data_IF_670308385940
#
_entry.id   IF_670308385940
#
_cell.length_a   1.000
_cell.length_b   1.000
_cell.length_c   1.000
_cell.angle_alpha   90.00
_cell.angle_beta   90.00
_cell.angle_gamma   90.00
#
_symmetry.space_group_name_H-M   'P 1'
#
loop_
_entity.id
_entity.type
_entity.pdbx_description
1 polymer ?
#
# COMPACT_ATOMS: atom_id res chain seq x y z
N UNK A 1 -92.48 -45.94 12.57
CA UNK A 1 -92.54 -46.65 11.16
C UNK A 1 -91.08 -46.21 10.49
N UNK A 2 -90.13 -47.29 10.95
CA UNK A 2 -89.40 -47.66 9.83
C UNK A 2 -88.73 -47.27 9.67
N UNK A 3 -86.90 -47.87 9.02
CA UNK A 3 -86.41 -49.10 9.14
C UNK A 3 -85.06 -48.60 9.34
N UNK A 4 -84.08 -49.14 10.11
CA UNK A 4 -82.50 -48.87 10.23
C UNK A 4 -81.88 -50.45 10.04
N UNK A 5 -81.06 -50.47 9.10
CA UNK A 5 -81.06 -51.89 9.11
C UNK A 5 -80.00 -52.42 9.85
N UNK A 6 -80.78 -53.60 10.50
CA UNK A 6 -79.92 -54.47 10.97
C UNK A 6 -79.22 -55.67 10.45
N UNK A 7 -77.97 -55.44 10.60
CA UNK A 7 -77.35 -56.74 10.40
C UNK A 7 -76.85 -57.91 11.56
N UNK A 8 -77.46 -59.00 11.75
CA UNK A 8 -77.81 -59.50 12.57
C UNK A 8 -76.05 -60.71 11.67
N UNK A 9 -74.92 -60.50 13.08
CA UNK A 9 -74.37 -61.70 13.51
C UNK A 9 -74.65 -62.27 13.97
N UNK A 10 -73.99 -63.64 13.88
CA UNK A 10 -74.87 -64.93 14.23
C UNK A 10 -73.94 -65.28 15.66
N UNK A 11 -74.56 -65.52 16.53
CA UNK A 11 -73.46 -65.53 17.84
C UNK A 11 -73.02 -66.68 17.94
N UNK A 12 -71.35 -66.80 17.76
CA UNK A 12 -70.48 -67.75 18.20
C UNK A 12 -70.02 -67.49 20.11
N UNK A 13 -70.46 -68.92 20.55
CA UNK A 13 -70.14 -68.74 22.08
C UNK A 13 -69.11 -68.05 23.06
N UNK A 14 -69.80 -67.33 23.93
CA UNK A 14 -68.72 -67.01 24.81
C UNK A 14 -68.74 -65.15 25.14
N UNK A 15 -69.59 -64.84 25.41
CA UNK A 15 -69.48 -63.36 26.33
C UNK A 15 -70.96 -62.46 26.38
N UNK A 16 -71.24 -62.41 27.27
CA UNK A 16 -72.50 -61.96 27.83
C UNK A 16 -72.77 -60.28 28.06
N UNK A 17 -71.83 -59.33 27.32
CA UNK A 17 -72.03 -58.65 27.22
C UNK A 17 -71.83 -57.53 26.21
N UNK A 18 -73.35 -57.08 26.24
CA UNK A 18 -73.69 -56.31 24.96
C UNK A 18 -72.66 -54.81 24.71
N UNK A 19 -71.61 -54.83 24.59
CA UNK A 19 -71.22 -53.10 24.42
C UNK A 19 -71.80 -52.35 23.35
N UNK A 20 -72.40 -51.37 23.29
CA UNK A 20 -72.84 -50.42 22.41
C UNK A 20 -71.94 -49.74 22.27
N UNK A 21 -71.27 -49.46 20.85
CA UNK A 21 -70.16 -48.90 20.52
C UNK A 21 -71.27 -47.72 19.53
N UNK A 22 -71.08 -45.92 20.28
CA UNK A 22 -71.95 -45.30 19.09
C UNK A 22 -70.83 -44.96 18.27
N UNK A 23 -70.94 -44.45 17.34
CA UNK A 23 -70.32 -44.31 15.91
C UNK A 23 -70.59 -42.67 15.80
N UNK A 24 -69.84 -42.04 16.58
CA UNK A 24 -69.17 -40.64 15.96
C UNK A 24 -68.33 -40.18 14.75
N UNK A 25 -69.39 -39.70 13.65
CA UNK A 25 -68.92 -39.35 12.52
C UNK A 25 -67.57 -38.30 12.47
N UNK A 26 -66.07 -39.00 12.22
CA UNK A 26 -65.06 -37.84 12.35
C UNK A 26 -65.75 -36.86 11.26
N UNK A 27 -65.54 -35.77 12.19
CA UNK A 27 -66.31 -34.37 11.66
C UNK A 27 -64.65 -33.79 10.80
N UNK A 28 -65.25 -33.67 9.76
CA UNK A 28 -64.60 -32.11 8.81
C UNK A 28 -63.54 -31.26 9.66
N UNK A 29 -64.27 -30.69 10.69
CA UNK A 29 -63.09 -29.61 11.90
C UNK A 29 -62.03 -30.22 12.21
N UNK A 30 -61.71 -31.72 11.88
CA UNK A 30 -60.52 -32.36 12.55
C UNK A 30 -59.50 -32.51 11.18
N UNK A 31 -59.81 -31.76 10.36
CA UNK A 31 -58.85 -32.30 9.06
C UNK A 31 -58.06 -30.54 8.88
N UNK A 32 -59.65 -29.75 8.65
CA UNK A 32 -59.44 -28.35 8.62
C UNK A 32 -58.02 -27.68 9.71
N UNK A 33 -58.59 -28.13 10.95
CA UNK A 33 -57.38 -27.61 12.43
C UNK A 33 -55.77 -28.35 11.66
N UNK A 34 -56.04 -29.41 11.33
CA UNK A 34 -54.79 -29.65 11.40
C UNK A 34 -53.78 -29.20 9.76
N UNK A 35 -54.68 -28.56 8.41
CA UNK A 35 -54.27 -28.00 7.44
C UNK A 35 -53.43 -26.51 8.18
N UNK A 36 -54.36 -25.86 8.78
CA UNK A 36 -54.17 -24.89 9.93
C UNK A 36 -52.69 -24.48 10.17
N UNK A 37 -52.67 -25.98 11.37
CA UNK A 37 -51.61 -26.05 11.81
C UNK A 37 -50.30 -26.10 11.20
N UNK A 38 -50.08 -27.43 9.98
CA UNK A 38 -49.19 -27.02 8.97
C UNK A 38 -49.01 -26.22 8.52
N UNK A 39 -49.79 -25.32 7.79
CA UNK A 39 -49.44 -24.12 7.14
C UNK A 39 -48.68 -23.06 8.33
N UNK A 40 -49.43 -22.88 9.69
CA UNK A 40 -48.69 -21.56 10.42
C UNK A 40 -47.01 -22.29 10.61
N UNK A 41 -46.97 -23.93 11.05
CA UNK A 41 -45.54 -24.53 11.00
C UNK A 41 -44.68 -24.02 10.06
N UNK A 42 -45.31 -24.19 8.90
CA UNK A 42 -44.50 -24.01 7.32
C UNK A 42 -44.14 -22.63 7.17
N UNK A 43 -45.05 -21.32 7.53
CA UNK A 43 -44.39 -20.36 7.52
C UNK A 43 -43.86 -19.96 8.65
N UNK A 44 -43.69 -20.72 9.79
CA UNK A 44 -42.57 -20.59 10.91
C UNK A 44 -41.39 -20.93 10.44
N UNK A 45 -40.96 -22.54 10.12
CA UNK A 45 -39.99 -22.87 9.54
C UNK A 45 -39.73 -22.13 8.12
N UNK A 46 -39.92 -21.25 7.16
CA UNK A 46 -39.50 -21.19 6.46
C UNK A 46 -39.30 -19.71 6.71
N UNK A 47 -39.58 -18.70 7.80
CA UNK A 47 -39.42 -17.60 8.04
C UNK A 47 -38.18 -17.71 9.06
N UNK A 48 -37.93 -17.97 9.89
CA UNK A 48 -36.97 -18.43 10.66
C UNK A 48 -35.87 -19.10 9.96
N UNK A 49 -36.04 -20.31 8.81
CA UNK A 49 -34.92 -20.39 7.82
C UNK A 49 -34.41 -19.63 6.89
N UNK A 50 -34.99 -18.39 6.74
CA UNK A 50 -34.58 -17.56 5.63
C UNK A 50 -33.69 -16.50 6.76
N UNK A 51 -34.51 -16.28 8.12
CA UNK A 51 -33.49 -15.69 8.34
C UNK A 51 -32.14 -16.25 8.83
N UNK A 52 -31.96 -17.19 9.17
CA UNK A 52 -31.05 -17.95 9.70
C UNK A 52 -29.53 -17.90 8.77
N UNK A 53 -30.16 -18.12 7.07
CA UNK A 53 -29.33 -18.34 5.80
C UNK A 53 -29.32 -16.81 5.19
N UNK A 54 -29.86 -15.80 6.02
CA UNK A 54 -29.43 -14.15 5.53
C UNK A 54 -28.34 -13.92 6.43
N UNK A 55 -28.81 -14.04 8.06
CA UNK A 55 -27.66 -14.43 8.81
C UNK A 55 -26.23 -14.97 9.05
N UNK A 56 -25.98 -16.12 8.22
CA UNK A 56 -25.40 -16.99 7.63
C UNK A 56 -24.47 -16.38 7.10
N UNK A 57 -24.68 -15.93 5.79
CA UNK A 57 -24.38 -15.18 4.59
C UNK A 57 -24.02 -13.75 5.42
N UNK A 58 -24.41 -13.27 5.84
CA UNK A 58 -24.69 -11.83 6.57
C UNK A 58 -22.72 -11.78 7.15
N UNK A 59 -22.81 -12.86 8.13
CA UNK A 59 -21.36 -13.61 8.68
C UNK A 59 -20.78 -14.08 7.56
N UNK A 60 -20.53 -14.57 6.86
CA UNK A 60 -19.53 -14.67 5.63
C UNK A 60 -18.95 -14.09 5.06
N UNK A 61 -19.64 -12.92 4.67
CA UNK A 61 -19.40 -11.59 3.90
C UNK A 61 -18.65 -10.84 5.06
N UNK A 62 -19.10 -10.80 6.21
CA UNK A 62 -18.54 -9.50 7.07
C UNK A 62 -16.75 -10.82 7.02
N UNK A 63 -16.87 -11.48 7.68
CA UNK A 63 -15.67 -12.54 7.74
C UNK A 63 -15.00 -11.83 5.97
N UNK A 64 -15.03 -12.26 4.85
CA UNK A 64 -14.70 -12.19 3.59
C UNK A 64 -14.18 -10.38 3.92
N UNK A 65 -15.13 -9.50 4.47
CA UNK A 65 -14.27 -8.29 4.43
C UNK A 65 -13.46 -7.94 5.27
N UNK A 66 -13.61 -8.69 6.76
CA UNK A 66 -12.59 -8.35 7.70
C UNK A 66 -11.38 -8.75 7.05
N UNK A 67 -10.92 -10.09 6.28
CA UNK A 67 -9.82 -10.29 5.93
C UNK A 67 -9.17 -9.99 4.98
N UNK A 68 -10.29 -9.63 4.20
CA UNK A 68 -9.45 -8.35 3.08
C UNK A 68 -8.92 -7.03 3.70
N UNK A 69 -9.63 -6.64 4.62
CA UNK A 69 -9.34 -4.96 5.01
C UNK A 69 -7.80 -5.37 5.83
N UNK A 70 -7.45 -7.30 6.77
CA UNK A 70 -6.42 -7.19 7.61
C UNK A 70 -5.22 -7.40 6.12
N UNK A 71 -5.89 -7.57 5.41
CA UNK A 71 -4.30 -8.33 4.01
C UNK A 71 -4.01 -6.74 3.52
N UNK A 72 -4.77 -5.32 3.53
CA UNK A 72 -4.86 -4.61 2.77
C UNK A 72 -4.13 -3.90 4.05
N UNK A 73 -4.47 -3.74 5.19
CA UNK A 73 -3.98 -3.39 6.13
C UNK A 73 -2.66 -3.30 6.90
N UNK A 74 -2.03 -4.51 6.47
CA UNK A 74 -0.87 -4.96 7.10
C UNK A 74 0.28 -5.19 5.76
N UNK A 75 0.06 -5.08 4.49
CA UNK A 75 0.54 -4.20 3.49
C UNK A 75 0.98 -3.05 3.50
N UNK A 76 -0.07 -2.17 3.47
CA UNK A 76 0.21 -0.60 3.91
C UNK A 76 0.86 -0.11 5.23
N UNK A 77 0.35 -0.67 6.32
CA UNK A 77 1.38 -0.51 7.30
C UNK A 77 3.03 -0.87 6.93
N UNK A 78 3.10 -2.28 6.35
CA UNK A 78 4.72 -2.57 5.69
C UNK A 78 4.93 -2.05 4.93
N UNK A 79 4.57 -0.97 3.83
CA UNK A 79 5.24 -0.18 3.02
C UNK A 79 5.46 1.13 4.17
N UNK A 80 4.88 1.44 5.05
CA UNK A 80 4.68 2.91 6.35
C UNK A 80 5.67 2.68 7.11
N UNK A 81 5.73 1.28 7.42
CA UNK A 81 7.54 1.15 8.12
C UNK A 81 8.29 1.07 7.53
N UNK A 82 8.20 0.49 6.37
CA UNK A 82 9.80 0.89 5.33
C UNK A 82 9.89 2.62 4.99
N UNK A 83 8.79 3.00 4.81
CA UNK A 83 9.28 4.77 4.99
C UNK A 83 9.43 5.31 5.80
N UNK A 84 9.25 4.99 7.10
CA UNK A 84 9.46 5.41 8.24
C UNK A 84 10.89 5.29 8.68
N UNK A 85 11.10 4.07 8.09
CA UNK A 85 12.32 3.39 8.29
C UNK A 85 13.26 4.16 7.55
N UNK A 86 12.78 4.50 6.00
CA UNK A 86 13.88 5.08 5.57
C UNK A 86 14.01 6.79 5.58
N UNK A 87 12.78 7.00 6.01
CA UNK A 87 12.85 8.49 6.52
C UNK A 87 14.31 9.13 8.11
N UNK A 88 13.57 8.34 9.13
CA UNK A 88 14.33 8.16 10.55
C UNK A 88 16.04 7.69 9.94
N UNK A 89 16.21 6.99 9.12
CA UNK A 89 17.42 6.05 9.50
C UNK A 89 18.40 6.86 8.33
N UNK A 90 17.90 6.95 7.20
CA UNK A 90 18.53 7.53 5.95
C UNK A 90 18.89 8.91 5.63
N UNK A 91 17.66 9.28 5.77
CA UNK A 91 17.53 10.83 5.29
C UNK A 91 17.76 11.47 6.54
N UNK A 92 16.91 11.62 7.47
CA UNK A 92 16.87 12.33 8.80
C UNK A 92 18.61 13.06 9.16
N UNK A 93 19.19 12.08 9.50
CA UNK A 93 20.57 12.06 9.80
C UNK A 93 21.58 12.53 8.85
N UNK A 94 21.20 11.99 7.59
CA UNK A 94 22.19 12.64 6.52
C UNK A 94 22.07 14.44 5.79
N UNK A 95 20.65 14.58 6.19
CA UNK A 95 20.34 16.16 5.78
C UNK A 95 21.82 17.10 6.30
N UNK A 96 21.89 16.79 7.43
CA UNK A 96 23.44 17.52 8.02
C UNK A 96 24.62 17.56 7.07
N UNK A 97 24.86 15.79 6.51
CA UNK A 97 26.02 15.79 5.46
C UNK A 97 25.88 16.58 4.27
N UNK A 98 24.66 16.23 3.59
CA UNK A 98 23.91 17.03 2.35
C UNK A 98 24.59 18.50 2.14
N UNK A 99 23.94 18.90 3.77
CA UNK A 99 24.28 20.59 3.44
C UNK A 99 25.70 21.35 3.78
N UNK A 100 26.37 20.41 4.85
CA UNK A 100 27.90 20.49 4.48
C UNK A 100 28.99 19.78 3.79
N UNK A 101 28.42 18.96 2.86
CA UNK A 101 28.87 18.67 1.04
C UNK A 101 28.48 19.87 0.21
N UNK A 102 27.42 20.16 0.22
CA UNK A 102 27.25 21.64 -1.10
C UNK A 102 27.70 22.93 -0.34
N UNK A 103 27.61 23.11 0.82
CA UNK A 103 28.00 24.14 1.60
C UNK A 103 30.49 24.13 1.51
N UNK A 104 30.53 22.49 1.56
CA UNK A 104 31.78 22.86 0.87
C UNK A 104 32.71 23.20 -0.61
N UNK A 105 31.49 22.52 -1.37
CA UNK A 105 31.56 22.49 -2.99
C UNK A 105 31.33 24.25 -3.04
N UNK A 106 30.74 24.74 -2.96
CA UNK A 106 30.28 26.23 -2.76
C UNK A 106 31.95 26.91 -2.34
N UNK A 107 32.37 27.07 -1.01
CA UNK A 107 33.56 27.42 -0.55
C UNK A 107 34.84 27.00 -1.64
N UNK A 108 34.73 25.68 -2.02
CA UNK A 108 36.41 25.37 -2.77
C UNK A 108 35.87 25.73 -3.69
N UNK A 109 35.02 25.67 -4.59
CA UNK A 109 34.63 26.41 -5.82
C UNK A 109 34.72 27.91 -5.94
N UNK A 110 34.67 28.85 -5.31
CA UNK A 110 34.19 30.24 -4.96
C UNK A 110 36.53 30.50 -4.65
N UNK A 111 36.78 29.79 -3.67
CA UNK A 111 38.14 30.17 -3.36
C UNK A 111 38.96 29.44 -4.60
N UNK A 112 38.97 28.53 -5.46
CA UNK A 112 39.62 28.31 -6.72
C UNK A 112 39.41 28.95 -7.64
N UNK A 113 38.08 29.78 -7.90
CA UNK A 113 38.24 30.28 -9.20
C UNK A 113 38.84 32.09 -8.73
N UNK A 114 38.78 32.39 -7.63
CA UNK A 114 39.01 33.65 -6.63
C UNK A 114 40.79 33.54 -7.10
N UNK A 115 41.44 32.32 -6.33
CA UNK A 115 42.65 32.13 -6.74
C UNK A 115 43.00 31.85 -7.87
N UNK A 116 42.56 31.57 -8.78
CA UNK A 116 42.83 31.56 -10.70
C UNK A 116 42.39 32.72 -11.53
N UNK A 117 41.86 33.79 -11.11
CA UNK A 117 41.60 35.21 -11.27
C UNK A 117 42.72 35.80 -10.91
N UNK A 118 43.71 35.70 -9.69
CA UNK A 118 45.05 36.20 -8.77
C UNK A 118 46.30 35.53 -9.66
N UNK A 119 46.26 35.19 -9.93
CA UNK A 119 47.84 33.91 -11.31
C UNK A 119 48.11 34.87 -12.27
N UNK A 120 48.74 36.10 -11.98
CA UNK A 120 49.39 36.85 -12.75
C UNK A 120 50.58 36.03 -13.74
N UNK A 121 50.78 34.58 -13.62
CA UNK A 121 51.77 33.73 -14.34
C UNK A 121 50.91 32.66 -14.94
N UNK A 122 50.93 32.67 -16.70
CA UNK A 122 49.79 31.70 -17.12
C UNK A 122 50.49 30.42 -16.64
N UNK A 123 51.87 30.03 -16.66
CA UNK A 123 52.25 28.27 -16.54
C UNK A 123 51.57 27.93 -15.36
N UNK A 124 51.41 28.65 -14.31
CA UNK A 124 50.71 27.44 -12.95
C UNK A 124 49.22 27.73 -13.39
N UNK A 125 48.74 28.10 -14.14
CA UNK A 125 47.14 27.84 -14.15
C UNK A 125 46.88 25.95 -14.77
N UNK A 126 47.39 25.82 -15.29
CA UNK A 126 47.08 24.10 -15.40
C UNK A 126 47.09 23.27 -14.29
N UNK A 127 48.23 23.77 -13.66
CA UNK A 127 48.26 22.87 -12.44
C UNK A 127 47.59 23.58 -11.02
N UNK A 128 46.86 24.90 -11.32
CA UNK A 128 46.33 25.11 -10.24
C UNK A 128 44.25 24.39 -10.24
N UNK A 129 43.76 23.90 -11.75
CA UNK A 129 43.21 23.99 -12.69
C UNK A 129 43.46 22.50 -12.11
N UNK A 130 44.27 21.29 -12.17
CA UNK A 130 44.34 20.05 -11.98
C UNK A 130 43.87 19.70 -10.52
N UNK A 131 44.64 20.86 -9.64
CA UNK A 131 44.60 20.53 -8.37
C UNK A 131 42.87 20.65 -7.46
N UNK A 132 42.40 22.07 -7.95
CA UNK A 132 40.99 22.55 -7.87
C UNK A 132 40.13 20.96 -8.42
N UNK A 133 40.41 20.34 -9.23
CA UNK A 133 39.66 19.16 -9.58
C UNK A 133 39.65 17.92 -8.80
N UNK A 134 40.91 17.80 -8.71
CA UNK A 134 41.13 16.36 -7.92
C UNK A 134 40.65 16.81 -6.57
N UNK A 135 40.88 17.99 -5.93
CA UNK A 135 40.20 18.49 -4.61
C UNK A 135 38.55 18.26 -4.72
N UNK A 136 37.78 18.39 -5.51
CA UNK A 136 36.55 18.49 -6.22
C UNK A 136 36.37 17.19 -5.76
N UNK A 137 36.79 16.21 -6.59
CA UNK A 137 36.51 14.65 -6.42
C UNK A 137 36.88 13.89 -5.68
N UNK A 138 37.56 14.20 -5.16
CA UNK A 138 37.66 13.59 -3.85
C UNK A 138 37.18 13.98 -2.43
N UNK A 139 36.60 15.08 -2.66
CA UNK A 139 35.15 15.41 -1.72
C UNK A 139 33.87 14.77 -2.37
N UNK A 140 33.66 14.64 -3.85
CA UNK A 140 33.02 14.20 -4.26
C UNK A 140 32.72 12.45 -3.52
N UNK A 141 33.74 11.77 -3.67
CA UNK A 141 34.30 10.27 -3.15
C UNK A 141 33.70 10.29 -1.82
N UNK A 142 34.34 10.84 -1.15
CA UNK A 142 34.04 10.71 0.21
C UNK A 142 32.58 10.83 0.62
N UNK A 143 32.00 12.04 -0.16
CA UNK A 143 30.37 12.15 0.16
C UNK A 143 29.70 10.78 -0.46
N UNK A 144 29.83 10.16 -1.46
CA UNK A 144 29.23 9.01 -2.13
C UNK A 144 29.57 7.55 -1.46
N UNK A 145 30.75 7.74 -0.81
CA UNK A 145 31.28 6.41 -0.18
C UNK A 145 30.31 6.17 0.94
N UNK A 146 30.42 7.26 2.00
CA UNK A 146 29.46 7.41 3.06
C UNK A 146 27.77 7.47 3.16
N UNK A 147 27.64 8.38 1.84
CA UNK A 147 25.91 8.42 1.60
C UNK A 147 25.37 7.51 1.06
N UNK A 148 26.25 7.09 -0.36
CA UNK A 148 25.15 6.47 -1.16
C UNK A 148 25.37 5.11 -0.94
N UNK A 149 26.76 4.34 -0.29
CA UNK A 149 26.61 3.09 0.20
C UNK A 149 25.74 2.93 0.96
N UNK A 150 24.82 3.57 1.73
CA UNK A 150 23.71 3.30 2.52
C UNK A 150 22.69 3.48 1.66
N UNK A 151 22.28 4.24 1.00
CA UNK A 151 21.04 3.99 -0.08
C UNK A 151 21.03 3.25 -0.90
N UNK A 152 22.00 2.63 -1.64
CA UNK A 152 22.29 1.08 -2.46
C UNK A 152 21.86 0.15 -1.56
N UNK A 153 22.02 0.13 -0.08
CA UNK A 153 21.70 -0.96 0.45
C UNK A 153 20.22 -0.77 0.39
N UNK A 154 19.29 -0.02 0.67
CA UNK A 154 17.83 0.27 0.38
C UNK A 154 16.98 0.01 -0.87
N UNK A 155 18.02 0.89 -1.57
CA UNK A 155 17.35 1.05 -2.90
C UNK A 155 18.66 1.16 -4.15
N UNK A 156 19.19 0.52 -5.19
CA UNK A 156 20.40 0.52 -6.11
C UNK A 156 20.16 1.43 -7.22
N UNK A 157 18.99 1.34 -7.71
CA UNK A 157 18.12 2.67 -8.86
C UNK A 157 18.21 4.01 -8.56
N UNK A 158 17.73 4.18 -6.80
CA UNK A 158 18.01 5.34 -5.88
C UNK A 158 19.57 5.70 -6.23
N UNK A 159 20.09 4.97 -5.50
CA UNK A 159 21.68 5.53 -5.09
C UNK A 159 22.30 5.77 -6.80
N UNK A 160 21.42 5.11 -7.61
CA UNK A 160 22.49 5.21 -9.37
C UNK A 160 21.98 6.95 -9.76
N UNK A 161 20.84 6.88 -9.00
CA UNK A 161 20.31 8.44 -9.61
C UNK A 161 20.71 9.53 -8.53
N UNK A 162 21.44 9.81 -8.01
CA UNK A 162 22.05 10.05 -6.78
C UNK A 162 23.71 10.14 -7.60
N UNK A 163 24.17 9.41 -7.63
CA UNK A 163 25.27 9.19 -8.16
C UNK A 163 25.62 10.23 -9.24
N UNK A 164 24.33 9.79 -10.50
CA UNK A 164 24.43 10.83 -11.63
C UNK A 164 24.06 11.98 -11.07
N UNK A 165 23.43 12.72 -10.57
CA UNK A 165 23.25 14.37 -10.07
C UNK A 165 24.34 14.72 -9.42
N UNK A 166 24.96 14.33 -8.42
CA UNK A 166 26.19 14.40 -8.01
C UNK A 166 27.56 14.56 -8.84
N UNK A 167 27.58 13.60 -9.70
CA UNK A 167 28.23 13.83 -11.10
C UNK A 167 27.89 14.96 -12.07
N UNK A 168 26.81 15.45 -12.14
CA UNK A 168 26.72 16.33 -13.44
C UNK A 168 26.94 17.74 -12.22
N UNK A 169 26.73 17.48 -10.58
CA UNK A 169 27.71 18.88 -10.11
C UNK A 169 29.09 18.79 -10.28
N UNK A 170 29.78 18.05 -10.24
CA UNK A 170 31.30 18.04 -10.49
C UNK A 170 31.76 17.84 -11.83
N UNK A 171 30.76 18.00 -12.81
CA UNK A 171 31.01 18.37 -14.47
C UNK A 171 30.63 19.77 -14.57
N UNK A 172 30.08 20.06 -13.88
CA UNK A 172 29.56 22.09 -13.09
C UNK A 172 30.44 22.47 -12.99
N UNK A 173 31.25 21.78 -12.08
CA UNK A 173 32.59 22.18 -10.97
C UNK A 173 33.54 22.72 -12.09
N UNK A 174 34.16 21.35 -12.53
CA UNK A 174 34.98 21.21 -13.78
C UNK A 174 35.22 22.71 -14.74
N UNK A 175 33.61 22.67 -15.19
CA UNK A 175 33.26 23.29 -16.53
C UNK A 175 33.76 24.93 -16.56
N UNK A 176 33.43 25.53 -14.74
CA UNK A 176 33.45 26.44 -14.28
C UNK A 176 34.63 26.92 -13.81
N UNK A 177 35.74 25.81 -13.44
CA UNK A 177 37.02 25.92 -13.47
C UNK A 177 38.40 26.39 -14.56
N UNK A 178 37.85 25.46 -15.45
CA UNK A 178 37.68 25.14 -17.25
C UNK A 178 38.23 26.62 -17.51
N UNK A 179 37.00 27.33 -17.28
CA UNK A 179 36.39 28.86 -17.66
C UNK A 179 36.23 29.86 -16.62
N UNK A 180 37.44 29.77 -15.82
CA UNK A 180 37.27 30.77 -14.62
C UNK A 180 37.58 32.09 -14.33
N UNK A 181 37.62 32.47 -15.97
CA UNK A 181 37.66 34.16 -16.52
C UNK A 181 36.69 34.35 -16.74
N UNK A 182 35.34 34.04 -17.32
CA UNK A 182 34.12 34.11 -17.60
C UNK A 182 33.27 33.34 -16.74
N UNK A 183 33.85 32.97 -15.22
CA UNK A 183 33.00 32.61 -14.18
C UNK A 183 32.11 33.55 -13.56
N UNK A 184 30.98 33.45 -13.58
CA UNK A 184 30.05 34.70 -12.61
C UNK A 184 29.56 33.55 -11.52
N UNK A 185 30.05 34.00 -10.23
CA UNK A 185 29.93 33.06 -8.97
C UNK A 185 28.33 32.94 -8.33
N UNK A 186 27.32 34.22 -9.08
CA UNK A 186 26.75 34.42 -8.71
C UNK A 186 25.45 33.27 -9.22
N UNK A 187 25.54 32.89 -10.55
CA UNK A 187 25.47 32.01 -11.44
C UNK A 187 25.54 30.28 -11.26
N UNK A 188 27.25 30.47 -10.55
CA UNK A 188 27.39 28.95 -9.96
C UNK A 188 26.77 28.73 -8.94
N UNK A 189 26.72 29.35 -7.91
CA UNK A 189 25.86 29.09 -6.41
C UNK A 189 24.55 28.84 -6.84
N UNK A 190 24.00 29.56 -7.63
CA UNK A 190 22.47 29.12 -8.69
C UNK A 190 22.01 28.06 -8.53
N UNK A 191 23.39 27.42 -9.43
CA UNK A 191 23.65 25.96 -9.98
C UNK A 191 23.71 25.06 -9.06
N UNK A 192 24.71 25.30 -7.86
CA UNK A 192 24.57 24.38 -7.15
C UNK A 192 23.50 24.26 -5.98
N UNK A 193 22.61 25.12 -5.63
CA UNK A 193 21.76 24.95 -5.20
C UNK A 193 20.57 24.25 -5.88
N UNK A 194 20.60 24.61 -7.22
CA UNK A 194 19.72 23.42 -7.91
C UNK A 194 20.00 22.29 -8.13
N UNK A 195 21.26 21.96 -8.01
CA UNK A 195 21.57 20.70 -7.87
C UNK A 195 21.10 19.69 -6.58
N UNK A 196 21.13 20.52 -5.58
CA UNK A 196 21.03 20.04 -4.08
C UNK A 196 19.39 19.77 -4.01
N UNK A 197 18.72 21.20 -4.34
CA UNK A 197 16.87 20.90 -4.44
C UNK A 197 17.12 19.57 -5.65
N UNK A 198 17.41 19.42 -6.51
CA UNK A 198 16.96 17.86 -7.26
C UNK A 198 17.62 16.54 -6.18
N UNK A 199 18.89 16.91 -5.83
CA UNK A 199 18.86 15.99 -4.88
C UNK A 199 17.97 15.53 -3.72
N UNK A 200 17.86 16.35 -3.07
CA UNK A 200 16.68 16.46 -2.03
C UNK A 200 15.17 16.04 -2.45
N UNK A 201 14.88 16.61 -3.67
CA UNK A 201 13.77 15.79 -4.20
C UNK A 201 13.71 14.16 -4.55
N UNK A 202 14.45 14.44 -4.89
CA UNK A 202 15.00 12.63 -5.47
C UNK A 202 14.85 11.86 -3.79
N UNK A 203 15.63 12.21 -3.18
CA UNK A 203 15.55 11.17 -1.68
C UNK A 203 14.11 11.43 -1.53
N UNK A 204 12.99 12.49 -1.31
CA UNK A 204 11.89 12.24 -1.13
C UNK A 204 11.03 11.64 -1.81
N UNK A 205 11.07 11.89 -3.57
CA UNK A 205 10.50 10.97 -4.39
C UNK A 205 10.69 9.21 -3.89
N UNK A 206 11.71 9.02 -3.68
CA UNK A 206 11.54 7.31 -3.21
C UNK A 206 11.19 7.22 -2.15
N UNK A 207 10.33 8.05 -1.38
CA UNK A 207 8.93 7.85 -0.68
C UNK A 207 7.69 7.81 -1.23
N UNK A 208 7.58 8.52 -2.85
CA UNK A 208 6.12 8.43 -3.17
C UNK A 208 5.55 7.15 -3.63
N UNK A 209 4.57 6.91 -2.93
CA UNK A 209 3.61 5.80 -3.70
C UNK A 209 3.58 5.34 -4.68
N UNK A 210 4.05 4.02 -5.78
CA UNK A 210 3.15 4.02 -6.67
C UNK A 210 1.45 4.26 -6.56
N UNK A 211 0.86 4.75 -6.55
CA UNK A 211 -0.01 5.03 -6.31
C UNK A 211 -0.82 3.95 -7.26
N UNK A 212 -0.81 2.91 -7.03
CA UNK A 212 -1.21 1.64 -8.13
C UNK A 212 -3.12 1.80 -7.95
N UNK A 213 -3.80 2.51 -8.17
CA UNK A 213 -5.30 2.95 -7.91
C UNK A 213 -5.87 1.31 -8.14
N UNK A 214 -6.13 1.01 -7.25
CA UNK A 214 -6.98 -0.17 -7.38
C UNK A 214 -7.85 -1.05 -8.06
N UNK A 215 -8.51 -0.01 -8.64
CA UNK A 215 -10.18 0.41 -9.55
C UNK A 215 -8.95 -0.41 -11.10
N UNK A 216 -7.54 0.05 -11.86
CA UNK A 216 -7.37 -0.46 -12.15
C UNK A 216 -7.23 -2.21 -12.83
N UNK A 217 -6.65 -2.70 -11.64
CA UNK A 217 -6.54 -4.10 -11.47
C UNK A 217 -8.14 -4.84 -12.31
N UNK A 218 -9.19 -4.17 -11.49
CA UNK A 218 -10.47 -4.90 -11.09
C UNK A 218 -10.94 -4.42 -12.70
N UNK A 219 -10.56 -3.29 -13.71
CA UNK A 219 -10.86 -3.35 -14.74
C UNK A 219 -10.05 -4.12 -16.05
N UNK A 220 -8.80 -4.50 -15.55
CA UNK A 220 -7.76 -5.17 -16.77
C UNK A 220 -8.56 -6.99 -16.59
N UNK A 221 -9.28 -7.01 -15.28
CA UNK A 221 -9.44 -8.36 -15.78
C UNK A 221 -10.70 -8.85 -16.51
N UNK A 222 -11.54 -8.15 -17.33
CA UNK A 222 -12.52 -7.82 -18.04
C UNK A 222 -12.15 -8.03 -19.58
N UNK A 223 -10.75 -8.12 -20.01
CA UNK A 223 -10.43 -8.13 -21.51
C UNK A 223 -9.38 -9.36 -21.91
N UNK A 224 -10.03 -10.71 -21.67
CA UNK A 224 -9.33 -11.78 -22.35
C UNK A 224 -11.07 -12.93 -22.11
#
# INVERSE_FOLDING_TARGET
>A
MDNLPYIHFKNDSLMNQSFIFAYQPLDSLYYDKREDELERLEKIISTDFYANVISTLAIILTIAIFIRQNYINNRDRKKETKKSWYMSVIIQPNLNNIDTFYNQIHQRINNNINSLKRINDGRFIPRQKARANRALRDLRNDFLDNFVTIIQSYDKSLATNINRIINDLQDLCSNQIDNYSNADISQIKKRIYENRASLISLLYDGIKEEKEKWYKRIFKRKRR
#
